data_IF_739176587920
#
_entry.id   IF_739176587920
#
_cell.length_a   1.000
_cell.length_b   1.000
_cell.length_c   1.000
_cell.angle_alpha   90.00
_cell.angle_beta   90.00
_cell.angle_gamma   90.00
#
_symmetry.space_group_name_H-M   'P 1'
#
loop_
_entity.id
_entity.type
_entity.pdbx_description
1 polymer ?
#
# COMPACT_ATOMS: atom_id res chain seq x y z
N UNK A 1 -20.41 16.02 -28.71
CA UNK A 1 -19.51 15.48 -27.77
C UNK A 1 -18.46 16.19 -26.60
N UNK A 2 -19.81 16.92 -25.64
CA UNK A 2 -18.84 17.11 -24.67
C UNK A 2 -18.57 15.86 -23.62
N UNK A 3 -17.12 16.15 -23.12
CA UNK A 3 -16.68 15.56 -22.43
C UNK A 3 -16.98 16.49 -21.25
N UNK A 4 -18.18 16.02 -20.36
CA UNK A 4 -17.78 16.47 -18.51
C UNK A 4 -16.79 15.72 -17.68
N UNK A 5 -15.85 16.18 -17.16
CA UNK A 5 -14.63 16.13 -16.04
C UNK A 5 -15.89 15.23 -15.23
N UNK A 6 -15.92 14.42 -15.12
CA UNK A 6 -16.47 13.03 -13.82
C UNK A 6 -15.41 14.00 -12.37
N UNK A 7 -16.25 14.83 -11.67
CA UNK A 7 -16.30 15.17 -10.29
C UNK A 7 -16.59 14.18 -9.57
N UNK A 8 -16.41 12.86 -9.38
CA UNK A 8 -16.28 11.75 -9.02
C UNK A 8 -14.62 11.50 -8.55
N UNK A 9 -13.97 11.48 -7.61
CA UNK A 9 -12.68 11.14 -7.30
C UNK A 9 -12.97 9.25 -7.53
N UNK A 10 -12.74 8.84 -8.84
CA UNK A 10 -12.61 7.14 -9.17
C UNK A 10 -12.10 6.86 -7.95
N UNK A 11 -12.35 6.30 -6.38
CA UNK A 11 -11.49 5.55 -5.57
C UNK A 11 -11.99 4.21 -5.71
N UNK A 12 -10.85 3.59 -5.88
CA UNK A 12 -10.64 2.02 -6.22
C UNK A 12 -10.09 1.32 -4.81
N UNK A 13 -10.84 0.79 -4.44
CA UNK A 13 -10.66 -0.15 -3.63
C UNK A 13 -8.95 -0.67 -3.36
N UNK A 14 -7.99 -0.94 -2.88
CA UNK A 14 -7.22 -1.06 -2.72
C UNK A 14 -6.72 -2.50 -2.50
N UNK A 15 -6.19 -3.39 -2.79
CA UNK A 15 -6.46 -5.08 -2.62
C UNK A 15 -4.73 -5.71 -2.62
N UNK A 16 -3.82 -4.45 -3.07
CA UNK A 16 -2.62 -5.30 -2.93
C UNK A 16 -1.89 -3.97 -2.67
N UNK A 17 -0.75 -3.89 -2.01
CA UNK A 17 0.42 -3.17 -2.06
C UNK A 17 1.80 -3.38 -2.20
N UNK A 18 2.41 -2.73 -2.85
CA UNK A 18 4.50 -3.01 -2.78
C UNK A 18 4.71 -2.03 -2.26
N UNK A 19 5.47 -2.27 -1.11
CA UNK A 19 6.51 -1.42 -0.26
C UNK A 19 7.72 -1.64 -0.18
N UNK A 20 8.26 -0.44 -1.02
CA UNK A 20 9.62 0.11 -1.32
C UNK A 20 10.25 1.11 -0.90
N UNK A 21 11.19 0.99 0.37
CA UNK A 21 11.00 2.01 0.96
C UNK A 21 12.49 1.93 1.71
N UNK A 22 13.74 3.06 1.56
CA UNK A 22 15.05 2.44 2.02
C UNK A 22 14.90 3.11 3.33
N UNK A 23 13.90 3.91 4.27
CA UNK A 23 14.13 3.96 5.59
C UNK A 23 13.12 3.28 6.13
N UNK A 24 13.07 2.68 7.10
CA UNK A 24 12.30 1.79 7.67
C UNK A 24 11.56 1.79 8.83
N UNK A 25 11.63 3.67 9.04
CA UNK A 25 11.02 3.80 10.42
C UNK A 25 9.64 3.80 10.31
N UNK A 26 8.75 3.08 11.74
CA UNK A 26 7.59 3.20 11.22
C UNK A 26 6.62 2.09 9.94
N UNK A 27 7.07 1.38 9.28
CA UNK A 27 6.92 0.76 8.30
C UNK A 27 5.78 -0.71 8.73
N UNK A 28 6.38 -1.20 9.79
CA UNK A 28 5.95 -2.42 10.22
C UNK A 28 4.22 -2.47 10.76
N UNK A 29 4.84 -0.65 11.45
CA UNK A 29 2.84 -0.47 12.06
C UNK A 29 2.16 -0.14 10.79
N UNK A 30 2.53 0.37 9.63
CA UNK A 30 2.05 0.83 8.41
C UNK A 30 1.32 -0.37 7.68
N UNK A 31 2.22 -1.41 7.56
CA UNK A 31 2.15 -2.36 6.76
C UNK A 31 1.02 -3.69 7.68
N UNK A 32 0.96 -3.56 8.80
CA UNK A 32 -0.22 -4.02 10.13
C UNK A 32 -1.17 -3.86 9.48
N UNK A 33 -1.51 -2.43 9.65
CA UNK A 33 -2.64 -1.81 9.92
C UNK A 33 -3.18 -2.23 7.79
N UNK A 34 -2.67 -1.83 7.58
CA UNK A 34 -3.06 -2.15 5.97
C UNK A 34 -3.62 -3.88 5.80
N UNK A 35 -2.50 -4.83 6.21
CA UNK A 35 -2.92 -6.37 6.29
C UNK A 35 -4.23 -6.93 7.50
N UNK A 36 -4.08 -5.77 8.53
CA UNK A 36 -5.63 -5.96 8.83
C UNK A 36 -7.03 -5.50 8.32
N UNK A 37 -7.04 -4.76 6.76
CA UNK A 37 -7.64 -4.36 5.97
C UNK A 37 -7.67 -5.21 4.91
N UNK A 38 -7.61 -6.28 4.52
CA UNK A 38 -6.98 -7.60 3.59
C UNK A 38 -6.29 -7.10 2.77
N UNK A 39 -5.65 -5.75 3.06
CA UNK A 39 -4.56 -5.98 1.77
C UNK A 39 -3.54 -6.92 1.75
N UNK A 40 -2.91 -7.42 0.80
CA UNK A 40 -1.70 -8.24 0.14
C UNK A 40 -0.81 -6.92 0.45
N UNK A 41 0.32 -7.43 1.08
CA UNK A 41 1.57 -6.79 0.89
C UNK A 41 3.05 -7.40 0.62
N UNK A 42 2.99 -6.40 -0.56
CA UNK A 42 4.32 -7.27 -1.29
C UNK A 42 5.67 -6.44 -1.00
N UNK A 43 6.78 -7.10 -0.90
CA UNK A 43 8.02 -6.16 -0.08
C UNK A 43 9.15 -6.30 -1.67
N UNK A 44 9.73 -5.42 -1.98
CA UNK A 44 10.97 -5.75 -2.24
C UNK A 44 12.29 -6.13 -1.62
N UNK A 45 12.03 -5.58 -0.81
CA UNK A 45 13.33 -6.16 0.02
C UNK A 45 12.93 -7.60 0.85
N UNK A 46 13.37 -8.74 0.92
CA UNK A 46 13.18 -10.21 1.05
C UNK A 46 13.13 -10.53 2.87
N UNK A 47 12.73 -11.47 3.13
CA UNK A 47 12.50 -11.73 4.41
C UNK A 47 13.53 -11.62 5.64
N UNK A 48 14.51 -11.00 4.64
CA UNK A 48 16.16 -10.48 6.00
C UNK A 48 15.61 -8.60 6.69
N UNK A 49 14.55 -8.17 6.32
CA UNK A 49 14.34 -6.66 6.44
C UNK A 49 13.60 -6.44 7.64
N UNK A 50 13.29 -7.38 8.00
CA UNK A 50 11.86 -7.37 9.26
C UNK A 50 11.79 -8.65 10.15
N UNK A 51 13.15 -8.76 10.77
CA UNK A 51 13.07 -9.92 11.83
C UNK A 51 14.12 -9.79 12.59
N UNK A 52 14.38 -8.62 13.90
CA UNK A 52 14.44 -8.78 15.24
C UNK A 52 13.96 -7.64 15.70
#
# INVERSE_FOLDING_TARGET
MTLTPSEDLDLRPIRRALVAVSDKSGIVEMCSSLAEMGIEILSTGGPAAAVR
#
